data_IF_086299772378
#
_entry.id   IF_086299772378
#
_cell.length_a   1.000
_cell.length_b   1.000
_cell.length_c   1.000
_cell.angle_alpha   90.00
_cell.angle_beta   90.00
_cell.angle_gamma   90.00
#
_symmetry.space_group_name_H-M   'P 1'
#
loop_
_entity.id
_entity.type
_entity.pdbx_description
1 polymer ?
#
# COMPACT_ATOMS: atom_id res chain seq x y z
N UNK A 1 19.39 -3.81 -3.76
CA UNK A 1 20.51 -3.24 -2.86
C UNK A 1 19.42 -2.41 -1.63
N UNK A 2 20.02 -2.95 -0.62
CA UNK A 2 19.53 -1.58 0.49
C UNK A 2 20.89 -0.98 1.28
N UNK A 3 21.02 0.23 1.54
CA UNK A 3 22.41 1.18 1.58
C UNK A 3 21.70 2.45 2.80
N UNK A 4 22.37 2.81 3.61
CA UNK A 4 21.87 4.22 4.49
C UNK A 4 22.31 5.24 3.33
N UNK A 5 23.27 5.16 2.54
CA UNK A 5 23.59 6.49 1.42
C UNK A 5 22.96 6.50 0.24
N UNK A 6 21.54 5.37 0.32
CA UNK A 6 21.02 5.75 -1.07
C UNK A 6 19.53 6.59 -0.11
N UNK A 7 19.49 6.64 0.92
CA UNK A 7 18.50 7.68 1.47
C UNK A 7 18.31 8.92 0.86
N UNK A 8 17.18 9.93 0.46
CA UNK A 8 17.75 11.13 -0.33
C UNK A 8 17.47 12.40 1.11
N UNK A 9 18.17 13.41 0.89
CA UNK A 9 18.13 14.23 1.59
C UNK A 9 16.71 15.41 1.45
N UNK A 10 16.06 15.22 0.56
CA UNK A 10 14.99 15.60 0.53
C UNK A 10 13.94 15.21 -0.78
N UNK A 11 12.81 14.85 -0.85
CA UNK A 11 11.84 14.21 -1.94
C UNK A 11 10.89 15.60 -2.28
N UNK A 12 10.74 15.83 -3.39
CA UNK A 12 9.76 16.58 -4.29
C UNK A 12 8.60 15.95 -4.99
N UNK A 13 7.56 15.78 -4.27
CA UNK A 13 6.15 15.57 -4.58
C UNK A 13 5.10 15.95 -5.32
N UNK A 14 5.41 16.31 -6.66
CA UNK A 14 4.85 16.80 -7.17
C UNK A 14 3.82 16.07 -8.63
N UNK A 15 2.74 16.16 -8.63
CA UNK A 15 1.45 15.26 -9.05
C UNK A 15 1.40 16.00 -10.58
N UNK A 16 2.21 16.51 -11.47
CA UNK A 16 2.25 17.39 -12.49
C UNK A 16 3.03 16.28 -13.07
N UNK A 17 4.38 15.70 -12.55
CA UNK A 17 4.95 14.57 -13.31
C UNK A 17 4.50 13.19 -13.54
N UNK A 18 2.92 13.09 -12.72
CA UNK A 18 2.30 11.34 -13.29
C UNK A 18 1.21 12.16 -13.99
N UNK A 19 0.68 13.35 -14.60
CA UNK A 19 -0.51 13.58 -15.52
C UNK A 19 -0.62 12.09 -16.83
N UNK A 20 0.36 11.90 -17.36
CA UNK A 20 0.28 11.09 -17.65
C UNK A 20 0.42 8.93 -17.96
N UNK A 21 0.86 9.15 -16.48
CA UNK A 21 0.67 7.78 -15.64
C UNK A 21 -1.09 6.86 -15.76
N UNK A 22 -0.54 5.95 -16.44
CA UNK A 22 -1.58 5.43 -17.06
C UNK A 22 -2.88 4.55 -16.30
N UNK A 23 -3.74 4.25 -16.40
CA UNK A 23 -4.42 3.74 -15.39
C UNK A 23 -4.22 2.53 -14.50
N UNK A 24 -4.11 1.57 -15.49
CA UNK A 24 -3.37 0.41 -15.14
C UNK A 24 -2.26 0.55 -14.37
N UNK A 25 -0.80 1.50 -14.52
CA UNK A 25 0.10 1.76 -13.81
C UNK A 25 -0.29 2.23 -12.26
N UNK A 26 -1.37 3.32 -12.48
CA UNK A 26 -1.72 3.93 -11.22
C UNK A 26 -2.51 2.72 -10.42
N UNK A 27 -2.65 1.74 -10.95
CA UNK A 27 -3.22 0.47 -10.00
C UNK A 27 -2.39 -0.06 -9.58
N UNK A 28 -1.73 -0.38 -10.22
CA UNK A 28 -0.57 -1.50 -9.83
C UNK A 28 -0.16 -0.99 -8.90
N UNK A 29 0.53 0.42 -8.92
CA UNK A 29 1.45 1.42 -8.25
C UNK A 29 0.91 1.24 -6.50
N UNK A 30 -0.35 2.24 -6.75
CA UNK A 30 -1.69 2.04 -5.32
C UNK A 30 -1.72 1.15 -4.51
N UNK A 31 -1.67 -0.07 -5.45
CA UNK A 31 -1.66 -1.52 -4.42
C UNK A 31 -0.36 -1.45 -3.96
N UNK A 32 0.51 -1.92 -4.03
CA UNK A 32 1.82 -1.67 -4.44
C UNK A 32 1.93 -0.64 -2.87
N UNK A 33 1.82 0.04 -3.14
CA UNK A 33 1.72 1.22 -1.66
C UNK A 33 0.86 0.75 -0.44
N UNK A 34 -0.39 0.02 -0.90
CA UNK A 34 -1.03 -0.36 0.21
C UNK A 34 -0.63 -1.55 0.90
N UNK A 35 0.18 -2.31 -0.09
CA UNK A 35 0.86 -3.53 0.31
C UNK A 35 2.29 -3.07 1.33
N UNK A 36 3.10 -2.20 1.02
CA UNK A 36 3.96 -1.92 1.46
C UNK A 36 3.51 -1.00 2.94
N UNK A 37 2.21 -0.60 3.14
CA UNK A 37 1.92 0.10 4.30
C UNK A 37 1.30 -1.18 5.22
N UNK A 38 0.94 -2.05 4.47
CA UNK A 38 0.41 -3.31 5.75
C UNK A 38 1.50 -4.17 6.25
N UNK A 39 2.98 -4.19 5.11
CA UNK A 39 3.35 -5.08 5.88
C UNK A 39 4.47 -4.95 6.48
N UNK A 40 4.79 -3.09 6.32
CA UNK A 40 5.26 -2.40 7.01
C UNK A 40 4.61 -2.35 8.85
N UNK A 41 3.13 -1.99 8.94
CA UNK A 41 2.67 -2.41 9.62
C UNK A 41 2.41 -3.60 10.69
N UNK A 42 2.44 -4.53 10.23
CA UNK A 42 2.08 -6.19 11.17
C UNK A 42 4.06 -6.50 11.31
N UNK A 43 4.62 -5.43 10.95
CA UNK A 43 6.31 -6.11 10.95
C UNK A 43 6.53 -6.03 12.63
N UNK A 44 7.37 -7.24 12.71
CA UNK A 44 8.22 -7.62 14.30
C UNK A 44 9.16 -6.21 14.53
N UNK A 45 8.96 -5.24 13.61
CA UNK A 45 9.87 -4.07 14.05
C UNK A 45 9.18 -3.19 13.58
N UNK A 46 8.20 -2.89 13.74
CA UNK A 46 7.05 -2.09 13.83
C UNK A 46 6.83 -1.14 15.05
N UNK A 47 6.96 0.19 15.13
CA UNK A 47 7.13 1.08 16.21
C UNK A 47 5.69 2.35 15.86
N UNK A 48 5.53 3.17 16.87
CA UNK A 48 4.72 4.43 16.76
C UNK A 48 4.53 5.13 15.49
N UNK A 49 6.55 5.14 15.50
CA UNK A 49 6.22 6.36 13.87
C UNK A 49 6.41 5.89 12.96
N UNK A 50 6.33 3.98 12.74
CA UNK A 50 6.07 3.36 11.22
C UNK A 50 4.81 3.11 11.73
N UNK A 51 3.88 2.83 12.27
CA UNK A 51 3.01 2.95 12.03
C UNK A 51 1.75 4.19 12.21
N UNK A 52 1.93 5.41 12.28
CA UNK A 52 1.86 6.38 12.42
C UNK A 52 1.67 6.88 10.79
N UNK A 53 2.51 6.32 10.25
CA UNK A 53 2.92 6.77 8.66
C UNK A 53 2.23 5.77 7.95
N UNK A 54 2.37 4.02 8.39
CA UNK A 54 1.66 3.12 7.79
C UNK A 54 0.40 3.48 7.48
N UNK A 55 -0.86 3.99 8.82
CA UNK A 55 -1.94 4.54 9.09
C UNK A 55 -2.54 4.92 8.16
N UNK A 56 -1.41 6.33 8.20
CA UNK A 56 -1.60 7.37 7.21
C UNK A 56 -1.72 6.84 5.66
N UNK A 57 -0.77 6.12 5.36
CA UNK A 57 -1.00 5.80 3.86
C UNK A 57 -1.68 4.93 3.90
N UNK A 58 -2.18 4.41 3.79
CA UNK A 58 -3.49 3.41 4.08
C UNK A 58 -4.74 4.00 3.86
N UNK A 59 -4.64 5.16 4.72
CA UNK A 59 -6.30 5.85 4.37
C UNK A 59 -5.99 6.55 2.93
N UNK A 60 -5.33 7.00 2.89
CA UNK A 60 -4.51 8.09 1.72
C UNK A 60 -5.00 7.04 0.29
N UNK A 61 -4.94 5.71 0.44
CA UNK A 61 -5.15 5.03 -0.67
C UNK A 61 -6.12 4.58 -0.58
N UNK A 62 -6.76 4.24 0.08
CA UNK A 62 -8.60 4.22 0.67
C UNK A 62 -9.03 5.19 -0.32
N UNK A 63 -8.78 6.50 0.45
CA UNK A 63 -9.58 7.56 -0.08
C UNK A 63 -9.70 7.77 -1.18
N UNK A 64 -8.13 8.11 -2.30
CA UNK A 64 -7.67 8.97 -3.07
C UNK A 64 -7.48 7.90 -4.60
N UNK A 65 -7.05 6.48 -4.32
CA UNK A 65 -6.31 5.60 -5.58
C UNK A 65 -7.59 5.50 -6.30
N UNK A 66 -8.98 5.30 -5.68
CA UNK A 66 -10.08 5.04 -6.64
C UNK A 66 -10.46 6.81 -7.75
N UNK A 67 -9.95 7.28 -7.46
CA UNK A 67 -10.22 9.39 -8.01
C UNK A 67 -8.89 8.96 -8.45
N UNK A 68 -7.82 8.86 -8.05
CA UNK A 68 -6.78 8.75 -9.29
C UNK A 68 -6.82 7.78 -10.16
N UNK A 69 -7.25 6.20 -10.16
CA UNK A 69 -7.64 5.55 -11.30
C UNK A 69 -8.04 6.32 -12.37
N UNK A 70 -9.47 6.80 -12.15
CA UNK A 70 -10.62 7.43 -12.95
C UNK A 70 -9.95 9.06 -13.48
N UNK A 71 -8.99 9.51 -13.05
CA UNK A 71 -8.19 10.27 -13.20
C UNK A 71 -7.08 10.12 -14.50
N UNK A 72 -6.59 8.96 -14.38
CA UNK A 72 -5.79 8.17 -15.27
C UNK A 72 -6.26 7.99 -17.07
N UNK A 73 -7.83 7.75 -16.50
CA UNK A 73 -8.30 7.76 -18.12
C UNK A 73 -8.48 8.76 -18.76
N UNK A 74 -8.48 10.11 -18.62
CA UNK A 74 -8.52 11.40 -18.89
C UNK A 74 -7.55 11.74 -19.98
N UNK A 75 -8.04 12.48 -20.61
CA UNK A 75 -7.15 13.34 -21.77
C UNK A 75 -6.10 14.50 -20.76
N UNK A 76 -5.51 14.97 -20.53
CA UNK A 76 -4.98 16.14 -19.84
C UNK A 76 -5.19 17.20 -20.02
N UNK A 77 -5.90 17.67 -20.95
CA UNK A 77 -6.67 18.82 -21.18
C UNK A 77 -8.02 18.62 -20.56
N UNK A 78 -8.56 17.87 -19.85
CA UNK A 78 -9.52 17.18 -19.57
C UNK A 78 -9.48 17.15 -17.60
N UNK A 79 -8.13 17.05 -17.21
CA UNK A 79 -7.71 17.05 -15.83
C UNK A 79 -8.57 18.22 -14.95
N UNK A 80 -8.90 18.06 -14.39
CA UNK A 80 -9.18 18.50 -13.06
C UNK A 80 -8.44 19.29 -11.73
N UNK A 81 -8.26 20.09 -11.16
CA UNK A 81 -7.49 20.58 -9.80
C UNK A 81 -7.73 19.15 -9.31
N UNK A 82 -9.43 18.42 -8.83
CA UNK A 82 -9.77 17.23 -8.38
C UNK A 82 -8.67 16.23 -8.21
N UNK A 83 -8.49 16.14 -8.93
CA UNK A 83 -8.46 14.70 -10.26
C UNK A 83 -6.33 14.36 -9.66
N UNK A 84 -5.80 16.01 -9.69
CA UNK A 84 -4.62 16.63 -9.43
C UNK A 84 -3.81 16.33 -7.99
N UNK A 85 -4.98 16.74 -7.59
CA UNK A 85 -5.26 16.58 -6.14
C UNK A 85 -5.00 15.04 -5.38
N UNK A 86 -5.89 14.25 -6.13
CA UNK A 86 -5.97 12.77 -5.88
C UNK A 86 -4.41 11.87 -6.23
N UNK A 87 -4.06 12.62 -6.95
CA UNK A 87 -3.07 11.90 -7.31
C UNK A 87 -1.49 12.62 -6.88
N UNK A 88 -1.75 13.64 -6.04
CA UNK A 88 -0.75 14.41 -5.12
C UNK A 88 -0.82 13.30 -3.99
N UNK A 89 -1.90 13.49 -2.95
CA UNK A 89 -2.46 12.02 -2.84
C UNK A 89 -1.80 11.00 -2.11
N UNK A 90 -1.89 10.55 -3.60
CA UNK A 90 -0.76 9.24 -3.60
C UNK A 90 0.41 9.17 -3.24
N UNK A 91 0.64 10.11 -4.04
CA UNK A 91 2.55 10.59 -3.96
C UNK A 91 2.66 10.41 -2.66
N UNK A 92 1.73 11.39 -1.39
CA UNK A 92 1.91 12.10 -0.26
C UNK A 92 2.13 9.69 0.69
N UNK A 93 1.03 9.50 0.28
CA UNK A 93 0.70 7.80 0.52
C UNK A 93 2.03 6.87 0.10
N UNK A 94 2.81 7.13 -0.77
CA UNK A 94 3.72 6.33 -1.44
C UNK A 94 5.03 6.76 -0.17
N UNK A 95 5.50 8.01 -0.07
CA UNK A 95 6.58 8.69 0.34
C UNK A 95 5.91 8.11 1.93
N UNK A 96 5.13 8.37 2.14
CA UNK A 96 4.48 7.66 3.71
C UNK A 96 4.71 5.93 4.13
N UNK A 97 4.34 5.41 3.32
CA UNK A 97 4.42 4.18 2.53
C UNK A 97 5.95 4.00 2.85
N UNK A 98 6.77 4.32 2.23
CA UNK A 98 8.47 4.72 2.22
C UNK A 98 9.16 4.47 3.17
N UNK A 99 8.44 5.50 4.10
CA UNK A 99 9.17 6.19 5.57
C UNK A 99 8.50 4.89 6.16
N UNK A 100 7.46 4.06 6.44
CA UNK A 100 7.42 2.70 7.49
C UNK A 100 8.30 1.90 6.90
N UNK A 101 8.34 1.42 5.84
CA UNK A 101 8.84 -0.20 5.65
C UNK A 101 10.14 0.38 5.43
N UNK A 102 11.19 1.55 5.28
CA UNK A 102 12.28 1.90 5.22
C UNK A 102 13.06 1.69 6.64
N UNK A 103 11.84 1.58 7.45
CA UNK A 103 12.40 1.44 8.99
C UNK A 103 11.78 0.52 9.77
N UNK A 104 10.64 -0.10 8.99
CA UNK A 104 10.18 -1.41 10.06
C UNK A 104 10.68 -2.71 9.30
N UNK A 105 10.76 -2.96 7.73
CA UNK A 105 11.15 -3.52 6.82
C UNK A 105 9.78 -4.04 6.25
N UNK A 106 10.19 -4.80 5.18
CA UNK A 106 8.74 -5.69 4.61
C UNK A 106 8.69 -7.06 4.55
N UNK A 107 8.05 -7.71 4.39
CA UNK A 107 7.13 -9.51 4.94
C UNK A 107 7.25 -10.45 3.57
N UNK A 108 6.78 -11.40 3.92
CA UNK A 108 6.74 -12.60 2.40
C UNK A 108 5.73 -11.74 1.34
N UNK A 109 4.81 -10.63 1.52
CA UNK A 109 4.85 -10.91 0.11
C UNK A 109 5.03 -10.10 -0.84
N UNK A 110 5.70 -9.11 -0.43
CA UNK A 110 6.93 -8.64 -1.47
C UNK A 110 8.25 -9.14 -2.13
N UNK A 111 8.92 -10.56 -0.80
CA UNK A 111 9.27 -11.64 -1.01
C UNK A 111 8.86 -12.75 -2.89
N UNK A 112 7.58 -12.56 -1.95
CA UNK A 112 6.63 -13.66 -3.34
C UNK A 112 6.57 -12.69 -4.48
N UNK A 113 6.46 -11.30 -4.36
CA UNK A 113 6.04 -10.98 -5.58
C UNK A 113 7.04 -10.44 -6.26
N UNK A 114 8.27 -10.37 -5.72
CA UNK A 114 9.47 -10.08 -6.65
C UNK A 114 10.00 -11.31 -7.08
N UNK A 115 9.96 -12.78 -6.49
CA UNK A 115 9.90 -14.01 -7.45
C UNK A 115 9.49 -14.27 -8.55
N UNK A 116 8.10 -13.86 -8.44
CA UNK A 116 6.68 -13.88 -9.54
C UNK A 116 6.85 -13.13 -10.41
N UNK A 117 7.64 -11.68 -10.46
CA UNK A 117 7.85 -10.76 -11.78
C UNK A 117 9.11 -11.07 -12.01
N UNK A 118 10.37 -11.49 -11.25
CA UNK A 118 11.20 -12.08 -12.14
C UNK A 118 11.23 -13.38 -13.02
N UNK A 119 10.80 -14.07 -12.44
CA UNK A 119 10.47 -15.50 -13.27
C UNK A 119 9.16 -15.35 -14.52
N UNK A 120 8.24 -14.72 -14.42
CA UNK A 120 7.09 -14.46 -15.29
C UNK A 120 6.62 -13.43 -15.47
N UNK A 121 7.29 -12.05 -15.34
CA UNK A 121 7.50 -10.83 -15.86
C UNK A 121 5.66 -10.22 -15.50
N UNK A 122 5.66 -10.70 -14.45
CA UNK A 122 4.02 -10.40 -13.74
C UNK A 122 4.55 -8.90 -13.00
N UNK A 123 3.86 -7.50 -13.62
CA UNK A 123 3.38 -6.04 -12.84
C UNK A 123 3.66 -6.38 -11.48
N UNK A 124 5.05 -5.99 -10.66
CA UNK A 124 4.97 -5.82 -9.37
C UNK A 124 3.89 -5.60 -8.06
N UNK A 125 3.06 -4.47 -8.73
CA UNK A 125 2.01 -3.93 -7.91
C UNK A 125 0.96 -5.02 -8.10
N UNK A 126 0.98 -5.61 -9.08
CA UNK A 126 -0.34 -6.87 -9.67
C UNK A 126 0.18 -7.61 -9.23
N UNK A 127 1.41 -8.84 -8.90
CA UNK A 127 1.82 -9.54 -7.86
C UNK A 127 1.70 -9.41 -6.89
N UNK A 128 1.76 -8.67 -5.58
CA UNK A 128 1.24 -7.94 -4.83
C UNK A 128 0.11 -7.70 -4.74
N UNK A 129 -0.84 -7.57 -5.29
CA UNK A 129 -2.35 -7.46 -5.05
C UNK A 129 -2.79 -8.86 -5.06
N UNK A 130 -2.24 -9.32 -5.79
CA UNK A 130 -3.14 -10.80 -5.76
C UNK A 130 -3.00 -11.72 -4.33
N UNK A 131 -1.57 -11.19 -4.13
CA UNK A 131 -0.81 -12.10 -3.11
C UNK A 131 -1.47 -11.70 -1.62
N UNK A 132 -1.58 -10.43 -1.30
CA UNK A 132 -2.12 -9.69 -0.38
C UNK A 132 -3.18 -10.41 0.28
N UNK A 133 -4.04 -11.03 0.38
CA UNK A 133 -5.09 -11.92 0.96
C UNK A 133 -4.78 -13.12 1.53
N UNK A 134 -4.01 -13.81 0.90
CA UNK A 134 -3.35 -14.90 1.22
C UNK A 134 -1.96 -14.68 1.96
N UNK A 135 -1.50 -13.90 2.13
CA UNK A 135 -0.06 -13.65 2.95
C UNK A 135 -0.73 -12.93 4.58
N UNK A 136 -2.24 -12.23 4.25
CA UNK A 136 -3.12 -11.60 5.18
C UNK A 136 -3.36 -12.50 6.06
N UNK A 137 -3.91 -13.78 5.31
CA UNK A 137 -4.40 -15.03 6.08
C UNK A 137 -3.61 -15.76 6.83
N UNK A 138 -2.07 -15.81 6.20
CA UNK A 138 -1.26 -16.88 7.23
C UNK A 138 -1.22 -15.84 8.37
N UNK A 139 -0.45 -14.86 7.94
CA UNK A 139 0.07 -13.84 9.23
C UNK A 139 -1.05 -14.26 10.14
N UNK A 140 -2.22 -13.98 9.90
CA UNK A 140 -3.38 -13.80 10.86
C UNK A 140 -3.73 -15.23 11.87
N UNK A 141 -2.73 -16.17 11.03
CA UNK A 141 -2.68 -17.83 11.65
C UNK A 141 -4.32 -18.08 11.11
N UNK A 142 -4.92 -17.94 10.37
CA UNK A 142 -6.22 -18.15 10.32
C UNK A 142 -6.90 -19.72 10.04
N UNK A 143 -5.70 -20.79 9.69
CA UNK A 143 -5.31 -21.84 9.81
C UNK A 143 -4.88 -22.78 10.97
N UNK A 144 -4.81 -22.14 12.01
CA UNK A 144 -3.81 -22.60 13.06
C UNK A 144 -4.17 -21.81 14.14
N UNK A 145 -3.96 -20.60 14.82
CA UNK A 145 -4.24 -20.20 16.18
C UNK A 145 -3.89 -18.73 15.67
N UNK A 146 -4.75 -17.56 16.11
CA UNK A 146 -4.31 -16.40 16.18
C UNK A 146 -3.36 -15.52 16.25
N UNK A 147 -2.45 -14.78 15.64
CA UNK A 147 -1.27 -14.15 15.95
C UNK A 147 -1.43 -12.49 16.10
N UNK A 148 -0.62 -12.26 16.65
CA UNK A 148 -0.49 -10.30 17.02
C UNK A 148 -0.58 -9.91 15.91
N UNK A 149 -0.55 -10.28 14.65
CA UNK A 149 -0.46 -9.73 12.90
C UNK A 149 -2.30 -9.49 12.83
N UNK A 150 -3.51 -10.26 13.95
CA UNK A 150 -4.49 -10.54 13.56
C UNK A 150 -5.12 -9.44 14.36
N UNK A 151 -4.30 -8.97 14.97
CA UNK A 151 -4.89 -7.85 16.15
C UNK A 151 -4.81 -6.62 15.20
N UNK A 152 -3.94 -6.64 14.68
CA UNK A 152 -3.21 -5.34 14.43
C UNK A 152 -4.13 -4.94 13.03
N UNK A 153 -4.58 -5.93 11.96
CA UNK A 153 -5.25 -5.96 10.80
C UNK A 153 -6.92 -5.41 11.35
N UNK A 154 -7.51 -6.45 12.61
CA UNK A 154 -8.79 -6.07 13.12
C UNK A 154 -8.33 -4.43 12.95
N UNK A 155 -7.59 -4.13 14.03
CA UNK A 155 -7.43 -2.46 14.41
C UNK A 155 -7.40 -1.61 13.28
N UNK A 156 -6.48 -2.09 11.58
CA UNK A 156 -6.33 -1.60 10.79
C UNK A 156 -7.75 -1.27 9.93
N UNK A 157 -8.52 -2.63 10.04
CA UNK A 157 -9.75 -2.33 9.62
C UNK A 157 -10.81 -1.41 10.46
N UNK A 158 -10.82 -1.26 11.48
CA UNK A 158 -11.70 -0.05 11.97
C UNK A 158 -11.23 1.34 11.77
N UNK A 159 -9.58 1.49 11.65
CA UNK A 159 -9.20 2.65 11.49
C UNK A 159 -9.44 3.21 10.09
N UNK A 160 -9.79 1.97 9.05
CA UNK A 160 -10.37 2.57 7.04
C UNK A 160 -11.49 2.20 7.46
N UNK A 161 -12.84 2.23 8.74
CA UNK A 161 -13.64 1.92 8.59
C UNK A 161 -14.35 1.25 7.61
N UNK A 162 -13.68 0.08 7.47
CA UNK A 162 -13.81 -0.49 6.79
C UNK A 162 -15.28 -1.40 7.32
N UNK A 163 -16.13 -1.89 6.89
CA UNK A 163 -17.41 -2.77 7.72
C UNK A 163 -16.89 -4.16 8.06
N UNK A 164 -16.78 -4.08 9.29
CA UNK A 164 -16.53 -5.55 9.81
C UNK A 164 -17.92 -6.34 10.00
N UNK A 165 -18.38 -6.57 8.54
CA UNK A 165 -19.44 -7.21 8.74
C UNK A 165 -19.55 -8.33 9.67
N UNK A 166 -20.54 -8.47 10.32
CA UNK A 166 -20.31 -9.40 11.39
C UNK A 166 -19.52 -10.47 11.67
N UNK A 167 -18.60 -11.00 11.77
CA UNK A 167 -17.75 -11.78 11.35
C UNK A 167 -17.67 -12.86 12.29
N UNK A 168 -19.13 -12.60 13.33
CA UNK A 168 -18.86 -13.96 14.39
C UNK A 168 -20.48 -15.06 13.78
N UNK A 169 -20.51 -14.91 12.75
CA UNK A 169 -21.41 -16.41 12.14
C UNK A 169 -20.60 -17.22 11.09
N UNK A 170 -19.48 -17.28 11.18
CA UNK A 170 -18.56 -17.93 10.25
C UNK A 170 -17.44 -18.51 11.25
N UNK A 171 -17.30 -19.11 12.56
CA UNK A 171 -16.53 -19.86 13.17
C UNK A 171 -17.40 -21.26 13.57
#
# INVERSE_FOLDING_TARGET
LISENMLPDAAVLDAELTKTVPASITADTGIDVLTHAYEAYVSSKANDFTDAAAEKSMKLVFEYLPEAYKAAGKNIEELTKEDLYARQKMHHASCLAGMAFSNAGLGINHSMAHTLGGHFHIPHGRANAVLLPYVMAYNCGCRTSLTPAAERYAKMSTVLSLDSGSSRQSA
#
